data_IF_356260889468
#
_entry.id   IF_356260889468
#
_cell.length_a   1.000
_cell.length_b   1.000
_cell.length_c   1.000
_cell.angle_alpha   90.00
_cell.angle_beta   90.00
_cell.angle_gamma   90.00
#
_symmetry.space_group_name_H-M   'P 1'
#
loop_
_entity.id
_entity.type
_entity.pdbx_description
1 polymer ?
#
# COMPACT_ATOMS: atom_id res chain seq x y z
N UNK A 1 29.96 -28.36 12.58
CA UNK A 1 30.59 -29.64 12.46
C UNK A 1 29.27 -30.22 13.27
N UNK A 2 28.04 -30.60 12.16
CA UNK A 2 26.15 -31.41 12.49
C UNK A 2 25.59 -31.27 11.35
N UNK A 3 25.74 -31.31 10.59
CA UNK A 3 24.44 -31.21 8.77
C UNK A 3 24.95 -31.99 7.86
N UNK A 4 25.35 -33.06 8.09
CA UNK A 4 26.03 -34.33 6.96
C UNK A 4 25.82 -35.70 7.83
N UNK A 5 24.30 -35.64 7.46
CA UNK A 5 23.99 -37.22 7.13
C UNK A 5 22.12 -37.15 7.25
N UNK A 6 21.61 -37.30 6.08
CA UNK A 6 20.31 -38.40 5.82
C UNK A 6 19.45 -37.32 4.39
N UNK A 7 20.17 -37.44 3.55
CA UNK A 7 19.89 -37.55 2.44
C UNK A 7 20.88 -38.75 1.89
N UNK A 8 20.09 -39.62 1.64
CA UNK A 8 19.42 -40.56 0.49
C UNK A 8 18.91 -41.30 0.67
N UNK A 9 17.38 -41.61 1.09
CA UNK A 9 16.22 -42.20 0.78
C UNK A 9 14.97 -41.62 0.62
N UNK A 10 14.55 -40.67 -0.33
CA UNK A 10 13.84 -41.33 -1.29
C UNK A 10 13.47 -41.03 -2.61
N UNK A 11 14.19 -41.41 -3.32
CA UNK A 11 14.15 -40.99 -5.00
C UNK A 11 13.09 -42.17 -5.73
N UNK A 12 12.07 -41.40 -6.09
CA UNK A 12 11.25 -42.39 -7.23
C UNK A 12 10.12 -41.39 -7.84
N UNK A 13 9.71 -41.10 -9.31
CA UNK A 13 9.81 -40.30 -10.15
C UNK A 13 9.11 -39.37 -10.77
N UNK A 14 9.28 -38.59 -11.04
CA UNK A 14 8.29 -37.68 -11.89
C UNK A 14 6.91 -38.08 -12.56
N UNK A 15 5.77 -37.19 -12.20
CA UNK A 15 5.28 -36.86 -13.44
C UNK A 15 4.57 -35.50 -13.59
N UNK A 16 5.18 -35.29 -15.05
CA UNK A 16 4.55 -34.58 -15.59
C UNK A 16 3.62 -34.12 -16.54
N UNK A 17 3.16 -32.99 -16.91
CA UNK A 17 1.83 -32.04 -16.70
C UNK A 17 0.44 -32.07 -17.08
N UNK A 18 -0.62 -31.43 -16.56
CA UNK A 18 -1.53 -31.37 -17.70
C UNK A 18 -1.90 -29.47 -17.35
N UNK A 19 -1.63 -29.09 -18.91
CA UNK A 19 -1.64 -27.63 -19.24
C UNK A 19 -3.25 -27.32 -19.10
N UNK A 20 -3.47 -26.33 -18.64
CA UNK A 20 -4.89 -25.25 -18.93
C UNK A 20 -6.25 -25.73 -19.28
N UNK A 21 -7.24 -24.62 -19.72
CA UNK A 21 -6.98 -23.19 -19.51
C UNK A 21 -7.82 -22.53 -19.12
N UNK A 22 -7.08 -20.88 -18.94
CA UNK A 22 -7.72 -19.73 -19.05
C UNK A 22 -9.01 -19.54 -19.25
N UNK A 23 -10.20 -18.70 -18.61
CA UNK A 23 -11.43 -18.49 -18.63
C UNK A 23 -11.20 -16.67 -19.83
N UNK A 24 -11.83 -16.90 -20.53
CA UNK A 24 -12.24 -15.43 -21.93
C UNK A 24 -13.05 -14.08 -20.64
N UNK A 25 -12.28 -13.50 -21.25
CA UNK A 25 -13.08 -12.16 -21.55
C UNK A 25 -14.48 -11.98 -22.04
N UNK A 26 -15.26 -11.69 -21.44
CA UNK A 26 -16.84 -11.87 -22.51
C UNK A 26 -16.85 -10.47 -22.72
N UNK A 27 -16.33 -9.51 -24.43
CA UNK A 27 -16.33 -8.75 -24.85
C UNK A 27 -18.15 -8.93 -25.22
N UNK A 28 -19.00 -8.21 -25.23
CA UNK A 28 -20.38 -8.29 -25.71
C UNK A 28 -20.75 -7.12 -26.76
N UNK A 29 -20.77 -7.57 -28.22
CA UNK A 29 -20.70 -6.54 -29.15
C UNK A 29 -22.20 -5.73 -28.91
N UNK A 30 -22.24 -5.05 -29.99
CA UNK A 30 -23.43 -3.90 -30.39
C UNK A 30 -24.63 -4.14 -31.04
N UNK A 31 -25.84 -4.23 -30.38
CA UNK A 31 -27.01 -4.03 -31.33
C UNK A 31 -27.47 -3.28 -31.53
N UNK A 32 -27.49 -2.54 -32.73
CA UNK A 32 -27.43 -1.35 -33.30
C UNK A 32 -29.58 -1.63 -33.78
N UNK A 33 -30.29 -0.42 -32.88
CA UNK A 33 -31.94 0.03 -33.39
C UNK A 33 -32.02 1.56 -33.38
N UNK A 34 -32.18 1.87 -34.57
CA UNK A 34 -32.05 2.59 -35.26
C UNK A 34 -33.90 3.47 -35.18
N UNK A 35 -34.21 4.59 -34.66
CA UNK A 35 -35.50 5.41 -34.68
C UNK A 35 -35.06 6.76 -34.09
N UNK A 36 -35.04 7.92 -34.97
CA UNK A 36 -35.79 9.34 -34.81
C UNK A 36 -36.49 9.27 -33.91
N UNK A 37 -36.32 10.64 -33.62
CA UNK A 37 -36.59 12.01 -33.29
C UNK A 37 -36.68 12.60 -31.70
N UNK A 38 -36.75 13.88 -31.33
CA UNK A 38 -36.05 14.68 -32.22
C UNK A 38 -34.86 15.50 -30.47
N UNK A 39 -34.16 16.34 -31.04
CA UNK A 39 -33.28 16.85 -29.90
C UNK A 39 -33.59 17.90 -28.83
N UNK A 40 -33.82 17.41 -27.85
CA UNK A 40 -33.76 18.66 -26.65
C UNK A 40 -32.41 18.69 -26.27
N UNK A 41 -31.86 19.57 -26.47
CA UNK A 41 -30.37 20.37 -26.35
C UNK A 41 -30.65 20.44 -24.31
N UNK A 42 -30.46 19.90 -23.41
CA UNK A 42 -30.44 19.88 -21.93
C UNK A 42 -28.10 20.22 -21.93
N UNK A 43 -28.29 21.92 -21.96
CA UNK A 43 -27.39 22.55 -21.28
C UNK A 43 -27.44 22.02 -20.10
N UNK A 44 -25.88 21.58 -19.55
CA UNK A 44 -25.57 21.27 -18.61
C UNK A 44 -26.50 22.93 -17.39
N UNK A 45 -27.27 22.88 -17.35
CA UNK A 45 -27.52 24.57 -16.30
C UNK A 45 -26.77 24.27 -15.13
N UNK A 46 -25.27 25.14 -15.27
CA UNK A 46 -24.47 25.77 -14.47
C UNK A 46 -25.66 27.15 -13.63
N UNK A 47 -26.02 26.36 -12.50
CA UNK A 47 -26.75 27.42 -12.02
C UNK A 47 -25.59 28.54 -10.69
N UNK A 48 -25.37 29.78 -11.03
CA UNK A 48 -24.83 30.46 -10.80
C UNK A 48 -25.36 30.71 -9.04
N UNK A 49 -23.66 30.27 -7.93
CA UNK A 49 -24.05 29.97 -6.56
C UNK A 49 -25.67 31.70 -6.30
N UNK A 50 -25.83 31.15 -5.88
CA UNK A 50 -26.79 32.48 -4.76
C UNK A 50 -26.04 32.91 -4.16
N UNK A 51 -26.92 34.88 -4.03
CA UNK A 51 -25.40 35.38 -3.45
C UNK A 51 -25.28 35.18 -1.74
N UNK A 52 -26.17 34.35 -1.79
CA UNK A 52 -26.08 33.83 -0.33
C UNK A 52 -24.70 32.54 0.27
N UNK A 53 -24.70 32.08 -1.09
CA UNK A 53 -23.47 30.65 -1.13
C UNK A 53 -22.31 31.35 -1.11
N UNK A 54 -22.01 32.32 -2.01
CA UNK A 54 -20.80 33.25 -2.22
C UNK A 54 -20.29 33.66 -0.63
N UNK A 55 -21.33 34.31 0.11
CA UNK A 55 -21.03 34.83 1.45
C UNK A 55 -20.78 33.36 2.38
N UNK A 56 -21.10 32.50 2.35
CA UNK A 56 -21.23 31.28 3.06
C UNK A 56 -19.79 30.55 2.34
N UNK A 57 -19.10 30.45 1.49
CA UNK A 57 -17.96 30.44 1.18
C UNK A 57 -17.04 30.77 1.91
N UNK A 58 -17.21 32.32 1.54
CA UNK A 58 -15.76 33.17 2.12
C UNK A 58 -15.88 33.21 3.55
N UNK A 59 -16.69 32.86 4.20
CA UNK A 59 -16.91 32.20 6.22
C UNK A 59 -16.16 31.17 5.75
N UNK A 60 -16.41 30.40 5.22
CA UNK A 60 -15.92 28.78 5.16
C UNK A 60 -14.27 29.24 4.94
N UNK A 61 -14.00 29.61 3.72
CA UNK A 61 -12.58 29.82 4.16
C UNK A 61 -11.72 30.35 4.75
N UNK A 62 -12.65 31.49 5.38
CA UNK A 62 -12.11 32.48 6.85
C UNK A 62 -12.12 30.92 7.60
N UNK A 63 -12.57 30.77 8.09
CA UNK A 63 -12.74 29.63 9.34
C UNK A 63 -11.84 28.54 8.59
N UNK A 64 -11.28 28.20 7.86
CA UNK A 64 -10.27 27.34 7.89
C UNK A 64 -8.57 27.55 7.49
N UNK A 65 -8.80 28.76 7.32
CA UNK A 65 -7.65 30.31 7.81
C UNK A 65 -7.61 29.80 8.98
N UNK A 66 -8.61 30.26 10.10
CA UNK A 66 -8.35 30.50 11.40
C UNK A 66 -8.24 29.22 12.06
N UNK A 67 -8.28 28.03 11.34
CA UNK A 67 -8.43 26.84 12.07
C UNK A 67 -9.57 26.33 13.17
N UNK A 68 -10.85 26.87 12.39
CA UNK A 68 -11.82 26.40 14.01
C UNK A 68 -12.73 25.58 12.97
N UNK A 69 -12.56 24.06 13.32
CA UNK A 69 -13.19 23.02 12.27
C UNK A 69 -14.70 22.95 12.54
N UNK A 70 -15.23 23.41 14.26
CA UNK A 70 -16.45 23.55 14.19
C UNK A 70 -17.57 24.32 13.72
N UNK A 71 -16.69 25.31 13.21
CA UNK A 71 -17.36 26.77 12.57
C UNK A 71 -17.17 26.75 11.13
N UNK A 72 -16.27 25.59 10.60
CA UNK A 72 -15.90 25.41 9.05
C UNK A 72 -17.37 24.41 9.02
N UNK A 73 -16.90 23.55 9.72
CA UNK A 73 -18.43 22.39 9.37
C UNK A 73 -19.78 23.06 9.47
N UNK A 74 -19.60 24.33 9.67
CA UNK A 74 -21.20 24.86 10.08
C UNK A 74 -21.85 25.31 9.00
N UNK A 75 -20.74 26.32 8.54
CA UNK A 75 -20.53 26.85 7.07
C UNK A 75 -20.86 25.93 5.89
N UNK A 76 -20.17 24.86 5.95
CA UNK A 76 -20.05 23.85 4.98
C UNK A 76 -21.56 23.59 4.54
N UNK A 77 -22.50 22.77 5.74
CA UNK A 77 -23.38 22.14 5.97
C UNK A 77 -24.61 23.37 5.54
N UNK A 78 -24.64 24.93 5.22
CA UNK A 78 -25.12 25.78 4.95
C UNK A 78 -25.20 26.35 3.19
N UNK A 79 -24.36 25.50 2.50
CA UNK A 79 -24.10 25.26 1.02
C UNK A 79 -25.17 24.41 0.30
N UNK A 80 -25.56 25.38 -0.32
CA UNK A 80 -26.36 24.45 -1.73
C UNK A 80 -25.78 23.86 -2.43
N UNK A 81 -24.28 24.43 -2.84
CA UNK A 81 -23.32 23.55 -4.54
C UNK A 81 -22.62 22.89 -3.16
N UNK A 82 -21.89 21.83 -3.69
CA UNK A 82 -20.50 21.81 -2.95
C UNK A 82 -19.39 22.44 -3.65
N UNK A 83 -18.81 22.59 -2.40
CA UNK A 83 -17.17 23.48 -2.81
C UNK A 83 -16.13 22.86 -4.05
N UNK A 84 -15.28 23.52 -3.99
CA UNK A 84 -14.41 23.15 -5.17
C UNK A 84 -13.48 21.96 -4.36
N UNK A 85 -12.80 21.37 -5.23
CA UNK A 85 -11.98 19.72 -4.40
C UNK A 85 -10.69 20.90 -3.85
N UNK A 86 -10.10 21.71 -4.01
CA UNK A 86 -9.29 22.45 -3.42
C UNK A 86 -9.27 22.33 -1.77
N UNK A 87 -10.49 23.55 -1.82
CA UNK A 87 -11.44 24.31 -0.36
C UNK A 87 -11.65 22.74 0.40
N UNK A 88 -12.45 21.79 -0.18
CA UNK A 88 -12.40 20.76 0.42
C UNK A 88 -11.64 19.87 1.13
N UNK A 89 -10.17 19.81 0.32
CA UNK A 89 -9.18 18.84 0.50
C UNK A 89 -8.41 19.47 1.97
N UNK A 90 -8.57 21.29 1.70
CA UNK A 90 -8.01 21.84 2.86
C UNK A 90 -8.57 21.52 4.37
N UNK A 91 -9.99 21.15 4.12
CA UNK A 91 -10.96 20.92 5.25
C UNK A 91 -10.92 19.96 5.79
N UNK A 92 -11.01 18.91 4.67
CA UNK A 92 -10.34 17.53 5.57
C UNK A 92 -9.47 17.33 6.28
N UNK A 93 -8.02 18.19 5.66
CA UNK A 93 -6.96 17.99 6.33
C UNK A 93 -6.94 18.69 7.67
N UNK A 94 -7.69 19.96 7.93
CA UNK A 94 -8.19 20.70 9.21
C UNK A 94 -8.95 19.71 10.16
N UNK A 95 -9.80 19.06 9.51
CA UNK A 95 -10.14 18.35 10.24
C UNK A 95 -9.36 17.22 10.68
N UNK A 96 -8.69 15.95 10.03
CA UNK A 96 -8.07 15.29 10.12
C UNK A 96 -6.83 15.23 11.32
N UNK A 97 -6.33 16.84 11.26
CA UNK A 97 -5.33 16.90 12.16
C UNK A 97 -5.97 17.33 13.75
N UNK A 98 -7.47 17.13 14.04
CA UNK A 98 -8.04 17.38 15.33
C UNK A 98 -7.83 15.69 15.97
N UNK A 99 -6.64 15.80 16.62
CA UNK A 99 -6.41 14.69 17.75
C UNK A 99 -6.96 14.16 18.54
N UNK A 100 -7.89 15.03 18.93
CA UNK A 100 -8.97 14.69 20.08
C UNK A 100 -10.61 14.38 19.67
N UNK A 101 -11.03 14.28 18.25
CA UNK A 101 -12.63 14.32 17.88
C UNK A 101 -12.48 13.16 16.82
N UNK A 102 -12.82 11.48 17.15
CA UNK A 102 -13.21 10.75 15.98
C UNK A 102 -14.31 11.41 15.11
N UNK A 103 -15.15 12.02 15.68
CA UNK A 103 -16.04 12.79 14.74
C UNK A 103 -15.33 13.82 13.33
N UNK A 104 -14.69 14.41 13.76
CA UNK A 104 -14.02 15.22 13.16
C UNK A 104 -13.09 14.46 11.58
N UNK A 105 -12.59 13.20 12.55
CA UNK A 105 -12.07 12.06 11.22
C UNK A 105 -13.10 11.72 10.93
N UNK A 106 -13.85 11.20 11.35
CA UNK A 106 -14.97 10.70 9.80
C UNK A 106 -15.79 11.48 8.83
N UNK A 107 -15.26 12.76 9.78
CA UNK A 107 -15.75 13.94 8.52
C UNK A 107 -14.72 14.11 7.70
N UNK A 108 -13.46 14.28 8.42
CA UNK A 108 -12.42 14.33 7.23
C UNK A 108 -12.43 13.29 5.87
N UNK A 109 -12.89 12.03 6.39
CA UNK A 109 -12.86 10.92 5.43
C UNK A 109 -14.31 11.21 4.21
N UNK A 110 -15.52 11.68 5.21
CA UNK A 110 -16.40 11.67 4.11
C UNK A 110 -16.36 12.19 3.13
N UNK A 111 -15.33 13.80 3.29
CA UNK A 111 -15.04 14.78 2.84
C UNK A 111 -14.14 14.34 1.82
N UNK A 112 -13.43 13.96 1.75
CA UNK A 112 -12.18 13.08 1.28
C UNK A 112 -12.52 12.06 -0.16
N UNK A 113 -13.09 10.97 0.53
CA UNK A 113 -14.40 9.94 -0.26
C UNK A 113 -14.98 10.62 -1.49
N UNK A 114 -15.51 11.86 -0.99
CA UNK A 114 -16.77 12.52 -1.63
C UNK A 114 -15.35 13.55 -2.46
N UNK A 115 -14.39 13.86 -2.42
CA UNK A 115 -13.43 14.52 -3.14
C UNK A 115 -13.27 13.39 -4.62
N UNK A 116 -12.46 12.23 -3.86
CA UNK A 116 -12.77 11.25 -5.04
C UNK A 116 -13.30 10.44 -5.81
N UNK A 117 -14.62 10.57 -5.69
CA UNK A 117 -15.68 9.78 -6.10
C UNK A 117 -16.41 11.11 -7.34
N UNK A 118 -15.42 12.58 -7.16
CA UNK A 118 -16.15 13.46 -7.93
C UNK A 118 -15.51 13.08 -9.45
N UNK A 119 -16.03 13.36 -10.33
CA UNK A 119 -16.05 13.44 -11.81
C UNK A 119 -15.34 14.65 -12.22
N UNK A 120 -13.79 14.07 -12.86
CA UNK A 120 -12.79 15.41 -13.39
C UNK A 120 -11.83 15.26 -11.97
N UNK A 121 -11.96 14.35 -11.10
CA UNK A 121 -10.82 15.19 -10.22
C UNK A 121 -9.26 14.56 -11.47
N UNK A 122 -8.38 15.44 -10.99
CA UNK A 122 -7.03 15.32 -11.13
C UNK A 122 -5.97 15.24 -10.27
N UNK A 123 -5.89 14.23 -9.40
CA UNK A 123 -5.31 14.24 -8.12
C UNK A 123 -3.76 14.93 -8.19
N UNK A 124 -3.15 15.77 -7.18
CA UNK A 124 -2.25 16.70 -7.43
C UNK A 124 -1.54 16.50 -6.12
N UNK A 125 -0.26 16.72 -5.64
CA UNK A 125 0.80 16.67 -4.71
C UNK A 125 -0.37 17.11 -3.24
N UNK A 126 -1.47 18.20 -3.25
CA UNK A 126 -2.42 18.06 -2.34
C UNK A 126 -3.23 17.06 -2.05
N UNK A 127 -3.73 16.42 -2.94
CA UNK A 127 -4.85 15.56 -2.72
C UNK A 127 -3.89 14.34 -2.20
N UNK A 128 -2.70 13.96 -2.30
CA UNK A 128 -1.82 12.81 -1.72
C UNK A 128 -1.79 13.36 -0.34
N UNK A 129 -1.22 14.34 -0.21
CA UNK A 129 -0.97 15.02 1.45
C UNK A 129 -2.35 14.73 2.05
N UNK A 130 -3.49 15.04 1.67
CA UNK A 130 -4.92 15.24 2.35
C UNK A 130 -4.76 13.86 2.50
N UNK A 131 -4.87 12.55 1.65
CA UNK A 131 -5.07 11.15 2.07
C UNK A 131 -4.25 10.47 2.96
N UNK A 132 -2.83 11.35 2.99
CA UNK A 132 -2.03 10.59 4.32
C UNK A 132 -2.57 11.76 5.85
N UNK A 133 -2.96 12.97 5.59
CA UNK A 133 -3.91 13.37 6.78
C UNK A 133 -4.86 12.69 7.67
N UNK A 134 -5.99 12.08 6.67
CA UNK A 134 -7.16 11.45 7.03
C UNK A 134 -6.92 10.13 7.50
N UNK A 135 -6.09 9.45 6.37
CA UNK A 135 -5.42 8.00 6.77
C UNK A 135 -5.09 7.83 7.77
N UNK A 136 -3.93 8.83 8.36
CA UNK A 136 -3.24 8.45 9.69
C UNK A 136 -4.49 9.08 11.19
N UNK A 137 -5.60 10.27 10.56
CA UNK A 137 -6.13 10.20 11.15
C UNK A 137 -7.85 9.33 11.76
N UNK A 138 -8.01 7.83 10.63
CA UNK A 138 -8.89 7.03 10.66
C UNK A 138 -7.93 6.12 11.44
N UNK A 139 -6.77 5.57 11.32
CA UNK A 139 -5.87 4.63 12.30
C UNK A 139 -6.17 5.05 13.35
N UNK A 140 -5.72 6.78 13.82
CA UNK A 140 -5.52 6.97 15.18
C UNK A 140 -6.70 6.79 16.23
N UNK A 141 -7.72 7.25 15.54
CA UNK A 141 -8.96 6.36 15.91
C UNK A 141 -9.35 5.08 15.49
N UNK A 142 -9.13 3.89 15.46
CA UNK A 142 -9.17 2.72 15.21
C UNK A 142 -10.06 2.82 14.40
N UNK A 143 -10.35 3.32 13.38
CA UNK A 143 -11.36 3.32 12.14
C UNK A 143 -11.06 2.29 10.35
N UNK A 144 -10.37 1.50 11.08
CA UNK A 144 -9.42 0.89 10.23
C UNK A 144 -9.98 0.30 8.58
N UNK A 145 -11.69 0.29 8.55
CA UNK A 145 -12.43 0.20 7.21
C UNK A 145 -12.27 1.16 6.82
N UNK A 146 -12.41 2.40 7.16
CA UNK A 146 -12.38 3.66 6.26
C UNK A 146 -10.93 4.57 6.06
N UNK A 147 -9.80 3.89 6.62
CA UNK A 147 -8.73 3.78 6.45
C UNK A 147 -8.38 3.17 5.09
N UNK A 148 -9.04 1.76 5.19
CA UNK A 148 -8.92 0.67 3.59
C UNK A 148 -9.67 1.42 2.94
N UNK A 149 -10.81 2.03 2.99
CA UNK A 149 -11.73 2.27 1.55
C UNK A 149 -10.92 3.48 1.28
N UNK A 150 -10.35 4.43 2.03
CA UNK A 150 -9.46 5.68 1.33
C UNK A 150 -8.24 4.87 0.54
N UNK A 151 -7.96 3.99 0.92
CA UNK A 151 -6.54 3.53 0.63
C UNK A 151 -6.97 2.85 -0.87
N UNK A 152 -8.27 2.75 -0.72
CA UNK A 152 -8.97 1.86 -2.22
C UNK A 152 -8.85 3.26 -2.87
N UNK A 153 -9.85 3.98 -2.86
CA UNK A 153 -10.17 4.90 -3.51
C UNK A 153 -8.48 6.03 -3.82
N UNK A 154 -7.49 6.15 -3.21
CA UNK A 154 -6.27 7.07 -3.78
C UNK A 154 -5.52 5.66 -4.47
N UNK A 155 -6.10 4.63 -4.56
CA UNK A 155 -4.75 3.46 -5.47
C UNK A 155 -5.60 3.74 -6.86
N UNK A 156 -6.77 3.53 -6.39
CA UNK A 156 -7.67 3.71 -7.89
C UNK A 156 -7.73 4.88 -9.25
N UNK A 157 -7.18 5.95 -8.23
CA UNK A 157 -6.96 7.38 -8.61
C UNK A 157 -5.40 7.67 -8.81
N UNK A 158 -4.47 6.18 -8.93
CA UNK A 158 -3.13 6.43 -9.35
C UNK A 158 -2.08 7.21 -8.20
N UNK A 159 -2.99 7.34 -6.93
CA UNK A 159 -2.68 8.20 -5.65
C UNK A 159 -1.28 7.61 -4.76
N UNK A 160 -0.10 7.59 -5.21
CA UNK A 160 0.58 6.54 -4.67
C UNK A 160 1.56 7.24 -2.58
N UNK A 161 0.93 6.91 -1.80
CA UNK A 161 1.18 7.28 -0.83
C UNK A 161 2.00 7.05 -0.28
N UNK A 162 3.13 7.90 0.98
CA UNK A 162 4.21 7.59 1.64
C UNK A 162 4.68 6.22 2.40
N UNK A 163 5.59 5.73 2.68
CA UNK A 163 5.95 4.91 3.21
C UNK A 163 5.64 4.88 4.76
N UNK A 164 5.51 5.83 5.63
CA UNK A 164 4.76 6.67 7.08
C UNK A 164 3.10 5.99 6.98
N UNK A 165 2.59 6.21 5.77
CA UNK A 165 1.35 5.18 5.84
C UNK A 165 0.96 4.27 5.21
N UNK A 166 1.82 3.75 4.74
CA UNK A 166 2.16 1.87 4.21
C UNK A 166 2.36 1.33 5.44
N UNK A 167 3.35 2.08 6.56
CA UNK A 167 3.73 1.27 7.18
C UNK A 167 2.67 1.09 8.81
N UNK A 168 1.85 2.45 8.75
CA UNK A 168 0.60 2.71 9.67
C UNK A 168 -0.24 1.92 9.32
N UNK A 169 -0.73 1.80 7.88
CA UNK A 169 -1.78 0.78 7.29
C UNK A 169 -1.31 -0.80 7.43
N UNK A 170 -0.05 -1.01 7.67
CA UNK A 170 -0.15 -2.45 7.81
C UNK A 170 0.34 -2.93 9.15
N UNK A 171 0.67 -1.86 9.93
CA UNK A 171 0.84 -2.30 11.61
C UNK A 171 -0.97 -2.31 11.75
N UNK A 172 -1.89 -1.60 11.51
CA UNK A 172 -2.70 -1.59 11.57
C UNK A 172 -4.17 -2.63 11.26
N UNK A 173 -3.76 -2.86 10.18
CA UNK A 173 -3.69 -3.94 9.57
C UNK A 173 -3.75 -5.78 10.22
N UNK A 174 -2.37 -5.91 11.15
CA UNK A 174 -1.84 -6.71 11.72
C UNK A 174 -2.49 -6.86 13.00
N UNK A 175 -2.52 -5.77 13.57
CA UNK A 175 -2.90 -5.85 14.59
C UNK A 175 -4.71 -5.92 14.88
N UNK A 176 -5.27 -5.94 13.67
CA UNK A 176 -6.18 -6.28 13.74
C UNK A 176 -6.87 -8.35 13.23
N UNK A 177 -5.60 -8.40 12.91
CA UNK A 177 -5.57 -9.94 12.36
C UNK A 177 -6.00 -10.43 10.90
N UNK A 178 -5.70 -9.37 10.18
CA UNK A 178 -6.49 -9.03 8.92
C UNK A 178 -4.90 -9.25 7.56
N UNK A 179 -4.34 -10.53 8.08
CA UNK A 179 -3.22 -10.55 7.60
C UNK A 179 -2.86 -10.54 5.78
N UNK A 180 -3.76 -11.21 5.23
CA UNK A 180 -4.29 -11.10 4.31
C UNK A 180 -4.44 -9.60 3.11
N UNK A 181 -4.78 -9.00 3.84
CA UNK A 181 -5.21 -7.60 3.10
C UNK A 181 -3.36 -6.73 3.31
N UNK A 182 -3.08 -7.00 4.80
CA UNK A 182 -1.63 -6.83 5.05
C UNK A 182 -0.72 -7.02 3.98
N UNK A 183 -0.66 -8.14 3.64
CA UNK A 183 0.19 -8.78 2.65
C UNK A 183 0.13 -7.94 1.02
N UNK A 184 -1.41 -8.16 0.50
CA UNK A 184 -1.95 -7.46 -0.44
C UNK A 184 -1.46 -5.74 -0.24
N UNK A 185 -1.52 -4.96 0.91
CA UNK A 185 -0.98 -3.75 0.25
C UNK A 185 0.48 -3.80 0.73
N UNK A 186 0.99 -4.13 1.07
CA UNK A 186 2.70 -4.44 0.51
C UNK A 186 2.84 -5.22 -0.58
N UNK A 187 2.44 -6.05 -1.19
CA UNK A 187 2.65 -6.36 -2.72
C UNK A 187 2.58 -5.07 -3.55
N UNK A 188 1.37 -4.34 -3.33
CA UNK A 188 1.07 -3.08 -4.40
C UNK A 188 2.50 -1.89 -3.60
N UNK A 189 2.80 -1.96 -2.33
CA UNK A 189 3.64 -1.10 -2.36
C UNK A 189 5.06 -1.15 -2.94
N UNK A 190 5.95 -2.73 -2.65
CA UNK A 190 6.73 -3.38 -3.59
C UNK A 190 6.39 -2.76 -4.75
N UNK A 191 5.48 -3.31 -5.67
CA UNK A 191 5.42 -3.07 -7.41
C UNK A 191 5.28 -1.71 -7.47
N UNK A 192 5.38 -0.22 -6.50
CA UNK A 192 4.80 1.13 -6.83
C UNK A 192 6.29 1.88 -7.27
N UNK A 193 6.78 2.27 -8.55
CA UNK A 193 7.82 3.01 -8.19
C UNK A 193 8.52 3.65 -7.50
N UNK A 194 7.46 4.96 -7.05
CA UNK A 194 7.35 5.81 -5.77
C UNK A 194 7.65 5.10 -4.40
N UNK A 195 7.86 4.21 -4.06
CA UNK A 195 7.63 4.11 -2.94
C UNK A 195 9.35 3.22 -2.73
N UNK A 196 10.18 3.36 -1.57
CA UNK A 196 11.14 2.35 -1.19
C UNK A 196 11.03 1.72 -0.10
N UNK A 197 10.09 0.91 -0.35
CA UNK A 197 10.24 0.26 1.20
C UNK A 197 11.62 -0.90 2.05
N UNK A 198 11.24 -1.04 3.24
CA UNK A 198 13.27 -1.20 3.54
C UNK A 198 12.16 -2.73 4.17
N UNK A 199 13.07 -3.20 4.57
CA UNK A 199 13.31 -4.29 5.48
C UNK A 199 12.22 -4.19 6.80
N UNK A 200 12.11 -2.71 7.96
CA UNK A 200 11.42 -2.53 8.02
C UNK A 200 9.79 -3.25 8.32
N UNK A 201 9.50 -2.32 6.59
CA UNK A 201 8.14 -2.69 6.21
C UNK A 201 8.25 -4.32 5.88
N UNK A 202 8.73 -4.59 5.97
CA UNK A 202 8.74 -6.29 5.29
C UNK A 202 8.16 -7.00 6.68
N UNK A 203 9.21 -6.97 7.91
CA UNK A 203 9.11 -7.62 9.00
C UNK A 203 8.08 -7.89 9.84
N UNK A 204 7.19 -6.93 10.32
CA UNK A 204 6.10 -7.36 10.75
C UNK A 204 5.05 -8.10 9.93
N UNK A 205 4.55 -8.13 8.67
CA UNK A 205 3.97 -8.97 7.58
C UNK A 205 4.80 -10.20 7.50
N UNK A 206 5.95 -10.78 7.23
CA UNK A 206 6.75 -11.79 7.57
C UNK A 206 6.67 -12.43 8.75
N UNK A 207 6.69 -11.94 9.68
CA UNK A 207 6.84 -12.52 11.21
C UNK A 207 4.95 -12.99 11.54
N UNK A 208 3.89 -12.27 10.88
CA UNK A 208 2.70 -12.54 11.08
C UNK A 208 2.38 -14.23 9.87
N UNK A 209 3.02 -14.02 8.73
CA UNK A 209 2.65 -15.29 7.70
C UNK A 209 3.51 -16.25 8.27
N UNK A 210 4.90 -16.54 8.70
CA UNK A 210 5.47 -17.50 9.33
C UNK A 210 4.83 -18.13 10.85
N UNK A 211 4.61 -17.25 11.31
CA UNK A 211 3.61 -17.80 12.88
C UNK A 211 2.19 -18.70 11.98
N UNK A 212 1.62 -17.86 11.12
CA UNK A 212 0.65 -18.62 10.91
C UNK A 212 0.91 -20.10 9.82
N UNK A 213 2.23 -20.60 9.08
CA UNK A 213 2.61 -21.41 8.69
C UNK A 213 2.67 -21.03 7.00
N UNK A 214 2.13 -19.71 6.79
CA UNK A 214 2.43 -19.64 5.39
C UNK A 214 3.43 -18.86 4.79
N UNK A 215 4.45 -20.26 4.51
CA UNK A 215 6.02 -19.92 4.20
C UNK A 215 5.95 -19.66 2.84
N UNK A 216 5.53 -20.22 1.74
CA UNK A 216 5.44 -20.10 -0.23
C UNK A 216 5.21 -18.85 0.09
N UNK A 217 4.11 -17.95 0.90
CA UNK A 217 4.25 -16.63 0.60
C UNK A 217 4.83 -15.67 1.47
N UNK A 218 5.45 -16.07 2.23
CA UNK A 218 6.52 -15.15 3.04
C UNK A 218 7.69 -15.00 2.22
N UNK A 219 8.03 -16.56 1.85
CA UNK A 219 9.19 -16.77 0.87
C UNK A 219 8.83 -16.13 -0.53
N UNK A 220 8.08 -15.91 -1.50
CA UNK A 220 7.69 -14.77 -2.23
C UNK A 220 7.87 -13.05 -2.41
N UNK A 221 6.82 -13.04 -0.83
CA UNK A 221 7.02 -11.62 -0.39
C UNK A 221 8.46 -11.10 -0.72
N UNK A 222 9.72 -11.90 0.24
CA UNK A 222 11.21 -11.73 0.15
C UNK A 222 11.61 -11.60 -0.96
N UNK A 223 11.28 -12.48 -1.79
CA UNK A 223 11.66 -12.46 -3.45
C UNK A 223 11.44 -10.96 -4.17
N UNK A 224 10.14 -10.56 -3.85
CA UNK A 224 9.75 -9.78 -4.80
C UNK A 224 10.68 -8.10 -3.86
N UNK A 225 10.79 -8.55 -2.41
CA UNK A 225 11.75 -7.33 -1.90
C UNK A 225 12.99 -7.41 -2.55
N UNK A 226 13.60 -8.68 -2.59
CA UNK A 226 15.06 -8.87 -3.11
C UNK A 226 15.37 -8.04 -3.96
N UNK A 227 14.00 -8.48 -5.41
CA UNK A 227 13.78 -7.51 -6.84
C UNK A 227 13.78 -6.06 -6.74
N UNK A 228 13.27 -5.77 -5.91
CA UNK A 228 13.24 -4.11 -5.42
C UNK A 228 14.54 -3.56 -5.03
N UNK A 229 15.90 -4.57 -4.69
CA UNK A 229 17.21 -3.99 -3.95
C UNK A 229 16.74 -3.76 -2.59
N UNK A 230 15.51 -4.15 -1.60
CA UNK A 230 15.20 -4.58 -0.13
C UNK A 230 16.53 -5.37 0.28
N UNK A 231 17.40 -5.04 1.34
CA UNK A 231 18.45 -6.13 1.50
C UNK A 231 17.82 -6.91 3.18
N UNK A 232 17.62 -7.50 3.31
CA UNK A 232 17.72 -8.41 4.37
C UNK A 232 18.57 -8.60 5.01
N UNK A 233 18.26 -8.41 6.07
CA UNK A 233 19.70 -8.37 7.65
C UNK A 233 19.52 -9.67 8.48
N UNK A 234 20.16 -9.76 9.21
CA UNK A 234 20.26 -10.76 10.31
C UNK A 234 18.98 -10.00 11.36
N UNK A 235 18.41 -8.59 11.14
CA UNK A 235 17.23 -8.34 12.05
C UNK A 235 16.31 -8.53 11.84
N UNK A 236 15.89 -9.35 10.12
CA UNK A 236 15.14 -10.31 9.86
C UNK A 236 14.89 -11.45 9.47
N UNK A 237 16.32 -11.91 9.53
CA UNK A 237 16.16 -13.40 9.00
C UNK A 237 16.42 -14.22 10.79
N UNK A 238 16.62 -13.89 11.77
CA UNK A 238 16.73 -14.28 13.19
C UNK A 238 15.05 -14.21 13.36
N UNK A 239 14.83 -13.58 13.57
CA UNK A 239 13.12 -13.75 14.05
C UNK A 239 12.59 -14.78 13.35
N UNK A 240 12.31 -14.68 12.09
CA UNK A 240 11.91 -15.91 11.24
C UNK A 240 12.31 -16.65 11.45
N UNK A 241 13.46 -17.27 11.65
CA UNK A 241 14.44 -18.58 12.36
C UNK A 241 13.71 -19.16 13.18
N UNK A 242 13.60 -18.32 14.14
CA UNK A 242 13.56 -18.60 15.71
C UNK A 242 11.59 -19.10 15.45
N UNK A 243 11.31 -18.14 14.70
CA UNK A 243 9.50 -18.31 14.66
C UNK A 243 9.27 -20.20 14.13
N UNK A 244 10.56 -20.25 12.76
CA UNK A 244 10.09 -21.63 11.64
C UNK A 244 10.76 -22.69 12.64
N UNK A 245 11.70 -22.70 13.35
CA UNK A 245 12.33 -23.72 14.33
C UNK A 245 11.07 -24.33 15.27
N UNK A 246 9.93 -23.45 16.05
CA UNK A 246 8.85 -23.86 16.62
C UNK A 246 8.08 -24.59 15.67
N UNK A 247 7.87 -24.95 14.67
CA UNK A 247 7.05 -25.76 13.51
C UNK A 247 8.10 -27.03 13.53
N UNK A 248 7.45 -27.81 14.33
CA UNK A 248 8.28 -29.33 14.33
C UNK A 248 7.65 -30.47 13.13
N UNK A 249 7.09 -29.66 12.18
CA UNK A 249 6.31 -30.43 10.99
C UNK A 249 7.11 -29.69 9.74
N UNK A 250 7.52 -30.93 9.02
CA UNK A 250 8.31 -30.99 8.21
C UNK A 250 7.63 -30.99 6.73
N UNK A 251 7.35 -30.04 6.99
CA UNK A 251 6.33 -29.53 5.44
C UNK A 251 6.88 -29.34 4.07
N UNK A 252 7.28 -29.33 2.67
CA UNK A 252 8.01 -28.68 1.83
C UNK A 252 8.21 -27.37 1.77
N UNK A 253 6.84 -26.74 2.16
CA UNK A 253 7.13 -25.15 2.28
C UNK A 253 8.12 -24.64 3.44
N UNK A 254 7.78 -25.12 4.34
CA UNK A 254 8.58 -24.77 5.13
C UNK A 254 10.36 -25.32 4.95
N UNK A 255 10.98 -26.80 4.22
CA UNK A 255 12.14 -26.67 3.59
C UNK A 255 12.90 -26.08 2.91
N UNK A 256 11.70 -25.00 1.83
CA UNK A 256 11.87 -24.30 0.66
C UNK A 256 12.10 -23.06 1.52
N UNK A 257 11.24 -22.74 2.43
CA UNK A 257 11.65 -21.45 3.45
C UNK A 257 13.00 -21.12 3.96
N UNK A 258 13.55 -22.16 4.66
CA UNK A 258 14.42 -22.75 5.22
C UNK A 258 16.07 -22.62 4.21
N UNK A 259 15.55 -22.84 3.21
CA UNK A 259 16.83 -23.05 2.08
C UNK A 259 16.99 -21.63 1.48
N UNK A 260 15.52 -20.97 1.18
CA UNK A 260 16.03 -19.49 0.77
C UNK A 260 16.57 -18.61 1.54
N UNK A 261 16.39 -18.88 3.00
CA UNK A 261 16.94 -18.23 4.01
C UNK A 261 18.11 -18.58 4.31
N UNK A 262 18.98 -19.28 4.27
CA UNK A 262 19.82 -20.12 4.47
C UNK A 262 20.70 -19.73 2.81
N UNK A 263 20.55 -19.25 1.95
CA UNK A 263 20.91 -19.23 0.36
C UNK A 263 21.19 -17.38 0.63
N UNK A 264 19.94 -16.69 1.08
CA UNK A 264 19.74 -15.34 1.08
C UNK A 264 20.64 -14.62 2.26
N UNK A 265 21.12 -15.44 3.33
CA UNK A 265 21.97 -15.27 4.48
C UNK A 265 23.46 -15.53 3.67
N UNK A 266 23.88 -16.21 3.31
CA UNK A 266 25.23 -16.54 2.44
C UNK A 266 25.61 -15.43 1.49
N UNK A 267 24.80 -15.55 0.60
CA UNK A 267 24.56 -14.04 -0.06
C UNK A 267 25.00 -12.59 0.37
N UNK A 268 24.59 -12.38 1.81
CA UNK A 268 24.52 -10.80 2.78
C UNK A 268 26.45 -11.26 2.93
N UNK A 269 26.70 -12.11 3.82
CA UNK A 269 27.73 -12.35 4.61
C UNK A 269 29.16 -12.23 3.43
N UNK A 270 28.84 -12.46 2.09
CA UNK A 270 29.63 -12.77 0.91
C UNK A 270 29.95 -11.26 0.07
N UNK A 271 28.97 -10.05 0.85
CA UNK A 271 28.80 -9.22 0.41
C UNK A 271 29.95 -7.80 1.78
N UNK A 272 29.82 -8.73 2.75
CA UNK A 272 30.01 -7.95 4.31
C UNK A 272 31.88 -8.64 4.50
N UNK A 273 31.95 -9.90 3.65
CA UNK A 273 33.71 -9.90 3.70
C UNK A 273 34.22 -9.50 2.55
N UNK A 274 33.35 -8.63 1.88
CA UNK A 274 33.89 -7.87 0.35
C UNK A 274 34.92 -6.83 1.01
N UNK A 275 36.01 -7.09 1.38
CA UNK A 275 37.37 -6.24 1.93
C UNK A 275 37.98 -5.29 0.42
N UNK A 276 37.45 -3.90 0.03
CA UNK A 276 38.16 -3.53 -1.09
C UNK A 276 39.74 -3.50 -0.73
N UNK A 277 40.43 -3.15 0.41
CA UNK A 277 41.31 -2.49 0.57
C UNK A 277 42.11 -3.95 0.15
N UNK A 278 42.15 -5.60 0.47
CA UNK A 278 42.68 -7.19 0.28
C UNK A 278 42.68 -7.18 -0.74
N UNK A 279 42.12 -7.27 -2.00
CA UNK A 279 42.15 -7.33 -2.90
C UNK A 279 42.63 -7.06 -3.90
N UNK A 280 44.44 -7.62 -3.70
CA UNK A 280 45.73 -6.57 -4.40
C UNK A 280 45.52 -5.83 -6.14
N UNK A 281 45.22 -4.52 -5.92
CA UNK A 281 45.50 -3.91 -6.91
C UNK A 281 46.22 -4.56 -8.25
N UNK A 282 47.10 -5.20 -7.80
CA UNK A 282 47.95 -6.06 -8.90
C UNK A 282 47.45 -7.54 -9.17
N UNK A 283 46.09 -7.85 -9.11
CA UNK A 283 45.71 -9.35 -9.67
C UNK A 283 45.68 -8.63 -10.87
N UNK A 284 46.08 -9.40 -11.89
CA UNK A 284 45.82 -9.58 -13.47
C UNK A 284 44.64 -9.70 -14.02
N UNK A 285 43.87 -10.59 -12.81
CA UNK A 285 42.55 -10.29 -13.56
C UNK A 285 41.46 -9.83 -13.12
N UNK A 286 42.05 -8.78 -12.42
CA UNK A 286 40.60 -7.80 -11.97
C UNK A 286 40.34 -6.98 -13.32
N UNK A 287 38.70 -7.32 -13.26
CA UNK A 287 38.06 -6.98 -14.17
C UNK A 287 37.93 -4.97 -14.07
N UNK A 288 38.15 -4.18 -13.68
CA UNK A 288 38.16 -3.22 -13.06
C UNK A 288 39.55 -2.07 -13.45
N UNK A 289 40.79 -2.79 -13.99
CA UNK A 289 41.78 -2.16 -14.03
C UNK A 289 41.46 -1.30 -15.53
N UNK A 290 40.42 -0.90 -15.95
CA UNK A 290 40.90 -0.35 -17.37
C UNK A 290 39.60 0.57 -17.27
N UNK A 291 39.39 1.46 -15.76
CA UNK A 291 38.50 2.38 -16.16
C UNK A 291 39.14 3.53 -15.03
#
# INVERSE_FOLDING_TARGET
>A
MLLRTLAPALRRPLRTPRHLPSRPHHASAALQVSAASPAVALEPKSTPPSATDHQVLTLLEHSIAQRRPAQALSHLAQLQTPPDAPLLQRLAVLLARQKKSRGHALHAFEILRGVYRAPGLTPDDYTKLASIYVMDACLRFRMLDHAMELYDEAANQAVVLDLPAYDGLLAALLDAKRVEEATEVLREAVNGEDVCPMEQTFLPVLVELVKSREYDEATELMAQGQTRRVEFTSETFHPLLVLAEKDTTSTDSLIKFLSFVEDSWEEYKAIDDFDPETDDMDNPENPFRSL
#
